data_IF_426215712089
#
_entry.id   IF_426215712089
#
_cell.length_a   1.000
_cell.length_b   1.000
_cell.length_c   1.000
_cell.angle_alpha   90.00
_cell.angle_beta   90.00
_cell.angle_gamma   90.00
#
_symmetry.space_group_name_H-M   'P 1'
#
loop_
_entity.id
_entity.type
_entity.pdbx_description
1 polymer ?
#
# COMPACT_ATOMS: atom_id res chain seq x y z
N UNK A 1 -15.51 -44.90 34.93
CA UNK A 1 -14.62 -45.01 34.08
C UNK A 1 -14.84 -43.79 33.13
N UNK A 2 -14.88 -42.56 33.09
CA UNK A 2 -15.56 -41.69 32.00
C UNK A 2 -14.48 -41.29 31.30
N UNK A 3 -13.99 -41.71 30.29
CA UNK A 3 -13.19 -41.00 28.99
C UNK A 3 -13.67 -39.53 28.60
N UNK A 4 -13.15 -38.44 28.94
CA UNK A 4 -13.52 -37.37 28.37
C UNK A 4 -12.85 -37.32 26.88
N UNK A 5 -13.66 -37.55 26.01
CA UNK A 5 -12.55 -36.98 24.76
C UNK A 5 -12.71 -35.42 24.50
N UNK A 6 -11.83 -34.82 24.68
CA UNK A 6 -11.58 -33.63 24.69
C UNK A 6 -11.08 -33.52 23.04
N UNK A 7 -11.87 -33.20 22.08
CA UNK A 7 -11.68 -32.51 20.71
C UNK A 7 -11.33 -31.30 20.78
N UNK A 8 -10.12 -31.26 20.96
CA UNK A 8 -9.25 -29.89 20.60
C UNK A 8 -9.68 -29.34 19.27
N UNK A 9 -10.64 -28.42 19.24
CA UNK A 9 -11.31 -27.62 17.73
C UNK A 9 -9.98 -26.80 17.59
N UNK A 10 -9.27 -26.76 16.95
CA UNK A 10 -7.67 -25.96 16.57
C UNK A 10 -8.88 -25.20 15.24
N UNK A 11 -8.94 -24.13 15.57
CA UNK A 11 -10.14 -23.29 14.44
C UNK A 11 -8.72 -23.04 13.13
N UNK A 12 -9.10 -24.04 12.13
CA UNK A 12 -7.98 -23.95 11.08
C UNK A 12 -8.14 -22.47 11.16
N UNK A 13 -7.45 -21.54 10.90
CA UNK A 13 -7.59 -20.15 10.19
C UNK A 13 -8.03 -20.17 8.40
N UNK A 14 -8.64 -19.65 8.42
CA UNK A 14 -9.12 -19.35 6.35
C UNK A 14 -7.85 -18.69 5.91
N UNK A 15 -7.39 -19.76 4.60
CA UNK A 15 -6.88 -19.40 3.96
C UNK A 15 -6.04 -18.29 3.21
N UNK A 16 -7.59 -17.93 3.27
CA UNK A 16 -8.08 -16.09 2.33
C UNK A 16 -7.66 -15.41 3.55
N UNK A 17 -8.22 -15.27 4.82
CA UNK A 17 -7.51 -14.82 5.95
C UNK A 17 -6.02 -14.49 6.40
N UNK A 18 -5.65 -15.45 6.05
CA UNK A 18 -3.94 -15.71 5.93
C UNK A 18 -3.18 -14.77 4.39
N UNK A 19 -3.46 -15.25 3.88
CA UNK A 19 -3.01 -14.09 2.13
C UNK A 19 -3.86 -13.76 1.53
N UNK A 20 -4.86 -13.01 2.13
CA UNK A 20 -5.29 -11.94 1.12
C UNK A 20 -6.14 -11.19 1.98
N UNK A 21 -6.33 -10.20 1.49
CA UNK A 21 -6.79 -8.66 2.22
C UNK A 21 -8.12 -8.70 1.54
N UNK A 22 -9.25 -8.78 2.45
CA UNK A 22 -10.52 -7.96 2.34
C UNK A 22 -10.87 -6.73 1.66
N UNK A 23 -10.95 -6.21 0.51
CA UNK A 23 -10.98 -4.93 0.46
C UNK A 23 -12.38 -4.56 0.88
N UNK A 24 -13.26 -5.08 0.52
CA UNK A 24 -14.89 -4.54 1.00
C UNK A 24 -14.81 -4.28 2.41
N UNK A 25 -14.08 -5.26 3.40
CA UNK A 25 -14.09 -5.12 4.60
C UNK A 25 -13.23 -3.80 4.86
N UNK A 26 -12.11 -3.92 4.10
CA UNK A 26 -11.50 -2.06 4.39
C UNK A 26 -11.94 -0.79 3.86
N UNK A 27 -13.07 -1.25 2.45
CA UNK A 27 -13.75 -0.08 2.67
C UNK A 27 -14.68 0.32 3.45
N UNK A 28 -15.45 -0.40 4.07
CA UNK A 28 -16.29 -0.34 4.71
C UNK A 28 -15.84 0.42 6.48
N UNK A 29 -14.42 0.09 6.54
CA UNK A 29 -13.66 0.28 7.63
C UNK A 29 -13.11 2.07 7.37
N UNK A 30 -13.55 2.42 5.77
CA UNK A 30 -12.65 4.08 5.57
C UNK A 30 -11.49 3.74 5.21
N UNK A 31 -10.53 2.76 5.37
CA UNK A 31 -8.80 2.77 5.20
C UNK A 31 -8.92 2.55 3.45
N UNK A 32 -9.60 2.59 2.40
CA UNK A 32 -8.97 2.68 0.88
C UNK A 32 -8.95 4.37 0.56
N UNK A 33 -8.62 4.58 0.42
CA UNK A 33 -8.42 6.03 -0.77
C UNK A 33 -9.59 6.32 -1.30
N UNK A 34 -9.82 7.67 -2.33
CA UNK A 34 -10.90 7.56 -2.25
C UNK A 34 -10.48 7.74 -4.45
N UNK A 35 -11.48 6.77 -5.10
CA UNK A 35 -10.86 7.05 -6.33
C UNK A 35 -11.61 7.99 -7.32
N UNK A 36 -11.18 8.53 -8.04
CA UNK A 36 -11.69 9.65 -8.87
C UNK A 36 -10.64 9.41 -9.91
N UNK A 37 -11.76 9.61 -11.25
CA UNK A 37 -11.64 9.45 -12.37
C UNK A 37 -11.47 8.35 -13.62
N UNK A 38 -11.95 7.41 -12.46
CA UNK A 38 -12.05 6.00 -13.05
C UNK A 38 -13.32 5.83 -13.31
N UNK A 39 -14.25 6.11 -13.53
CA UNK A 39 -15.63 5.77 -13.32
C UNK A 39 -16.00 4.73 -14.53
N UNK A 40 -15.51 5.26 -15.88
CA UNK A 40 -15.03 4.12 -17.19
C UNK A 40 -14.99 2.70 -16.98
N UNK A 41 -13.72 2.64 -16.69
CA UNK A 41 -12.64 1.94 -16.12
C UNK A 41 -13.75 0.97 -15.05
N UNK A 42 -14.22 1.21 -14.05
CA UNK A 42 -14.89 0.36 -12.95
C UNK A 42 -15.76 0.14 -13.45
N UNK A 43 -16.82 0.98 -14.78
CA UNK A 43 -17.94 0.21 -15.48
C UNK A 43 -17.41 -0.67 -16.30
N UNK A 44 -17.20 -0.69 -16.83
CA UNK A 44 -16.08 -1.49 -17.96
C UNK A 44 -15.75 -2.66 -16.73
N UNK A 45 -15.26 -2.75 -15.88
CA UNK A 45 -14.77 -3.82 -14.93
C UNK A 45 -16.27 -4.62 -14.78
N UNK A 46 -17.58 -3.79 -14.32
CA UNK A 46 -18.67 -4.17 -14.24
C UNK A 46 -19.42 -5.13 -15.54
N UNK A 47 -18.92 -4.58 -16.31
CA UNK A 47 -19.86 -4.58 -17.51
C UNK A 47 -19.06 -6.02 -17.62
N UNK A 48 -18.05 -6.59 -17.62
CA UNK A 48 -16.87 -8.17 -17.85
C UNK A 48 -17.42 -8.79 -17.04
N UNK A 49 -17.62 -8.63 -15.53
CA UNK A 49 -17.84 -9.58 -14.24
C UNK A 49 -19.59 -10.09 -14.66
N UNK A 50 -20.41 -9.18 -15.14
CA UNK A 50 -21.06 -9.72 -15.57
C UNK A 50 -21.86 -9.95 -16.54
N UNK A 51 -20.95 -10.82 -17.03
CA UNK A 51 -20.92 -11.60 -18.25
C UNK A 51 -21.14 -13.19 -18.12
N UNK A 52 -21.74 -14.13 -19.11
CA UNK A 52 -21.44 -15.00 -18.78
C UNK A 52 -21.24 -16.08 -19.45
N UNK A 53 -19.67 -15.51 -20.15
CA UNK A 53 -18.27 -16.08 -20.32
C UNK A 53 -17.31 -14.94 -20.58
N UNK A 54 -16.05 -15.19 -20.39
CA UNK A 54 -15.27 -14.14 -20.43
C UNK A 54 -15.50 -13.04 -19.30
N UNK A 55 -15.92 -13.59 -18.43
CA UNK A 55 -16.38 -12.88 -17.06
C UNK A 55 -15.00 -12.56 -16.36
N UNK A 56 -14.09 -12.69 -16.45
CA UNK A 56 -12.84 -11.86 -15.69
C UNK A 56 -12.18 -10.69 -16.54
N UNK A 57 -12.47 -9.80 -15.85
CA UNK A 57 -11.52 -8.44 -16.40
C UNK A 57 -9.83 -8.62 -16.15
N UNK A 58 -9.36 -8.05 -16.99
CA UNK A 58 -7.80 -7.90 -16.54
C UNK A 58 -7.21 -6.47 -16.64
N UNK A 59 -7.16 -5.70 -15.95
CA UNK A 59 -6.50 -4.50 -16.40
C UNK A 59 -5.18 -4.34 -17.00
N UNK A 60 -5.01 -3.71 -17.67
CA UNK A 60 -3.75 -3.81 -18.67
C UNK A 60 -3.36 -2.69 -18.44
N UNK A 61 -2.28 -1.86 -17.97
CA UNK A 61 -1.57 -0.58 -18.08
C UNK A 61 -0.03 -0.85 -17.55
N UNK A 62 0.41 0.48 -17.39
CA UNK A 62 1.91 0.74 -17.11
C UNK A 62 1.94 1.00 -15.47
N UNK A 63 2.66 0.49 -14.79
CA UNK A 63 3.08 0.67 -13.25
C UNK A 63 2.63 1.84 -12.87
N UNK A 64 1.72 2.34 -11.37
CA UNK A 64 1.51 3.82 -11.25
C UNK A 64 0.53 4.51 -11.76
N UNK A 65 -0.29 4.22 -13.13
CA UNK A 65 -1.80 4.82 -13.67
C UNK A 65 -2.52 4.44 -12.68
N UNK A 66 -2.63 3.65 -11.53
CA UNK A 66 -3.45 3.69 -10.95
C UNK A 66 -4.60 2.12 -10.89
N UNK A 67 -4.36 0.95 -11.42
CA UNK A 67 -4.75 -0.24 -11.58
C UNK A 67 -5.38 -1.08 -10.63
N UNK A 68 -5.01 -0.76 -9.20
CA UNK A 68 -5.17 -1.11 -7.77
C UNK A 68 -6.29 -0.70 -7.16
N UNK A 69 -6.28 0.81 -7.42
CA UNK A 69 -7.32 1.77 -6.99
C UNK A 69 -8.73 1.74 -8.21
N UNK A 70 -8.68 0.94 -9.46
CA UNK A 70 -10.05 0.65 -9.75
C UNK A 70 -10.40 -0.13 -9.01
N UNK A 71 -10.05 -1.15 -8.81
CA UNK A 71 -10.20 -2.55 -7.85
C UNK A 71 -10.85 -1.80 -6.46
N UNK A 72 -10.00 -1.04 -5.82
CA UNK A 72 -10.65 -0.63 -4.48
C UNK A 72 -12.20 0.64 -5.04
N UNK A 73 -11.82 1.20 -5.82
CA UNK A 73 -13.22 1.56 -6.43
C UNK A 73 -14.37 1.11 -6.82
N UNK A 74 -14.08 -0.06 -7.23
CA UNK A 74 -15.05 -1.66 -7.08
C UNK A 74 -15.50 -1.55 -6.19
N UNK A 75 -14.74 -2.04 -5.45
CA UNK A 75 -15.10 -2.54 -3.76
C UNK A 75 -15.70 -1.69 -2.93
N UNK A 76 -15.87 -0.40 -3.21
CA UNK A 76 -16.63 0.97 -2.42
C UNK A 76 -17.66 0.87 -3.05
N UNK A 77 -17.96 0.93 -4.50
CA UNK A 77 -18.98 0.49 -4.99
C UNK A 77 -20.08 -0.58 -4.68
N UNK A 78 -19.65 -1.56 -4.61
CA UNK A 78 -20.03 -2.76 -3.77
C UNK A 78 -20.61 -2.89 -2.35
N UNK A 79 -19.86 -2.00 -1.56
CA UNK A 79 -20.25 -1.77 -0.03
C UNK A 79 -21.55 -0.51 -0.20
N UNK A 80 -21.89 0.09 -1.49
CA UNK A 80 -22.39 1.71 -1.21
C UNK A 80 -23.93 0.60 -1.76
N UNK A 81 -23.43 -0.56 -2.35
CA UNK A 81 -24.70 -1.10 -3.59
C UNK A 81 -24.93 -0.09 -4.68
N UNK A 82 -23.92 0.63 -5.19
CA UNK A 82 -23.63 1.23 -6.67
C UNK A 82 -23.08 0.46 -7.66
N UNK A 83 -24.08 -1.23 -7.83
CA UNK A 83 -23.88 -2.17 -8.79
C UNK A 83 -24.53 -2.75 -9.47
N UNK A 84 -24.22 -3.42 -10.13
CA UNK A 84 -26.08 -5.00 -10.70
C UNK A 84 -26.08 -5.71 -9.82
N UNK A 85 -27.22 -5.79 -9.54
CA UNK A 85 -27.60 -6.95 -7.90
C UNK A 85 -27.29 -8.01 -8.02
N UNK A 86 -26.29 -9.01 -9.50
CA UNK A 86 -26.09 -9.99 -9.65
C UNK A 86 -24.35 -9.33 -8.95
N UNK A 87 -23.88 -8.26 -7.91
CA UNK A 87 -22.66 -8.27 -7.47
C UNK A 87 -22.82 -7.52 -6.02
N UNK A 88 -24.13 -7.35 -5.86
CA UNK A 88 -24.24 -6.56 -4.47
C UNK A 88 -23.86 -7.28 -3.57
N UNK A 89 -23.53 -8.66 -3.36
CA UNK A 89 -23.28 -9.20 -2.33
C UNK A 89 -22.16 -10.20 -2.10
N UNK A 90 -21.25 -9.56 -3.17
CA UNK A 90 -19.98 -9.83 -3.79
C UNK A 90 -18.54 -9.43 -2.93
N UNK A 91 -17.86 -10.12 -2.33
CA UNK A 91 -16.61 -9.92 -1.97
C UNK A 91 -15.37 -9.79 -2.41
N UNK A 92 -14.94 -9.05 -2.87
CA UNK A 92 -13.02 -8.61 -3.27
C UNK A 92 -12.73 -8.95 -2.88
N UNK A 93 -11.42 -9.84 -2.79
CA UNK A 93 -10.05 -10.09 -2.02
C UNK A 93 -9.07 -10.00 -2.80
N UNK A 94 -7.79 -9.36 -2.24
CA UNK A 94 -6.39 -8.91 -3.03
C UNK A 94 -5.81 -10.37 -1.82
N UNK A 95 -4.99 -11.09 -3.10
CA UNK A 95 -4.33 -12.15 -2.74
C UNK A 95 -2.66 -11.38 -2.56
N UNK A 96 -2.79 -11.50 -1.56
CA UNK A 96 -1.33 -11.28 -1.04
C UNK A 96 0.30 -12.16 -1.45
N UNK A 97 0.76 -12.08 -2.64
CA UNK A 97 1.88 -12.89 -2.79
C UNK A 97 3.16 -12.73 -2.38
N UNK A 98 3.35 -12.30 -1.57
CA UNK A 98 4.35 -12.08 -0.44
C UNK A 98 3.99 -12.72 0.27
N UNK A 99 2.68 -12.36 0.98
CA UNK A 99 2.35 -13.86 2.16
C UNK A 99 2.28 -15.21 1.98
N UNK A 100 1.76 -15.15 0.44
CA UNK A 100 2.12 -16.50 0.21
C UNK A 100 3.58 -17.96 0.21
N UNK A 101 4.82 -16.40 -0.60
CA UNK A 101 6.00 -17.09 -0.53
C UNK A 101 6.74 -17.24 1.15
N UNK A 102 6.41 -15.59 2.17
CA UNK A 102 7.18 -15.48 3.04
C UNK A 102 7.47 -17.04 3.72
N UNK A 103 8.27 -17.46 4.21
CA UNK A 103 8.72 -18.66 5.46
C UNK A 103 8.50 -19.65 4.50
N UNK A 104 8.02 -20.00 3.23
CA UNK A 104 8.26 -20.95 2.59
C UNK A 104 9.24 -21.55 2.45
N UNK A 105 9.75 -22.68 2.83
CA UNK A 105 10.92 -23.24 2.65
C UNK A 105 11.05 -24.22 1.81
N UNK A 106 9.81 -24.67 0.95
CA UNK A 106 9.93 -25.75 -0.39
C UNK A 106 8.39 -25.10 -0.96
N UNK A 107 8.53 -25.26 -2.48
CA UNK A 107 7.58 -24.94 -3.36
C UNK A 107 6.31 -25.83 -2.86
N UNK A 108 6.00 -27.23 -2.72
CA UNK A 108 4.90 -27.46 -2.07
C UNK A 108 4.84 -26.65 -1.04
N UNK A 109 4.58 -25.93 -0.89
CA UNK A 109 4.19 -25.34 0.53
C UNK A 109 3.58 -23.82 0.23
N UNK A 110 4.09 -23.59 -0.80
CA UNK A 110 3.70 -22.31 -1.51
C UNK A 110 2.21 -22.46 -2.25
N UNK A 111 2.34 -23.99 -3.26
CA UNK A 111 1.59 -24.30 -4.15
C UNK A 111 0.23 -24.84 -2.81
N UNK A 112 0.57 -25.40 -1.77
CA UNK A 112 -0.21 -25.80 -0.56
C UNK A 112 -1.04 -24.77 -0.36
N UNK A 113 -0.89 -23.69 0.11
CA UNK A 113 -1.16 -22.33 0.06
C UNK A 113 -2.09 -21.53 -0.56
N UNK A 114 -1.52 -21.77 -1.92
CA UNK A 114 -2.68 -20.90 -2.81
C UNK A 114 -3.79 -21.87 -3.45
N UNK A 115 -3.52 -23.19 -3.43
CA UNK A 115 -4.78 -24.59 -3.28
C UNK A 115 -5.57 -24.49 -2.67
N UNK A 116 -4.89 -23.75 -1.12
CA UNK A 116 -5.92 -23.60 -0.20
C UNK A 116 -7.04 -22.05 -0.20
N UNK A 117 -6.43 -21.42 -1.13
CA UNK A 117 -7.33 -19.97 -0.80
C UNK A 117 -8.12 -19.96 -2.34
N UNK A 118 -7.18 -20.61 -3.64
CA UNK A 118 -8.40 -21.15 -4.78
C UNK A 118 -9.74 -21.99 -4.07
N UNK A 119 -9.35 -22.97 -3.19
CA UNK A 119 -10.62 -24.15 -2.94
C UNK A 119 -11.56 -23.12 -1.56
N UNK A 120 -11.64 -22.34 -1.20
CA UNK A 120 -12.07 -21.43 -0.37
C UNK A 120 -12.88 -20.63 -0.90
N UNK A 121 -11.99 -19.84 -2.59
CA UNK A 121 -13.01 -19.09 -3.43
C UNK A 121 -13.82 -19.94 -3.90
N UNK A 122 -13.40 -21.10 -4.76
CA UNK A 122 -14.97 -21.86 -5.63
C UNK A 122 -15.48 -22.15 -4.39
N UNK A 123 -15.16 -22.92 -3.17
CA UNK A 123 -16.53 -23.15 -2.28
C UNK A 123 -17.10 -21.85 -1.93
N UNK A 124 -17.25 -20.98 -2.26
CA UNK A 124 -17.72 -19.68 -2.22
C UNK A 124 -18.97 -19.40 -3.17
N UNK A 125 -19.06 -20.10 -3.83
CA UNK A 125 -20.20 -20.52 -5.33
C UNK A 125 -19.83 -19.03 -5.40
N UNK A 126 -18.70 -18.05 -5.89
CA UNK A 126 -18.81 -17.16 -6.67
C UNK A 126 -19.09 -16.01 -5.68
N UNK A 127 -19.56 -16.07 -4.76
CA UNK A 127 -19.49 -14.73 -3.62
C UNK A 127 -18.33 -14.36 -3.87
N UNK A 128 -17.38 -14.89 -3.92
CA UNK A 128 -15.94 -14.24 -4.00
C UNK A 128 -14.88 -14.09 -5.24
N UNK A 129 -14.48 -12.73 -4.99
CA UNK A 129 -14.15 -12.18 -6.34
C UNK A 129 -12.47 -12.03 -5.87
N UNK A 130 -11.49 -12.93 -6.42
CA UNK A 130 -9.99 -12.80 -6.39
C UNK A 130 -9.22 -11.59 -7.21
N UNK A 131 -9.04 -10.56 -6.34
CA UNK A 131 -8.01 -9.79 -7.42
C UNK A 131 -6.72 -10.26 -7.07
N UNK A 132 -5.81 -10.07 -8.16
CA UNK A 132 -4.23 -10.49 -8.31
C UNK A 132 -3.86 -9.55 -8.72
N UNK A 133 -3.06 -9.41 -8.45
CA UNK A 133 -2.04 -8.09 -8.93
C UNK A 133 -0.79 -8.42 -9.52
N UNK A 134 -0.41 -8.32 -10.54
CA UNK A 134 0.58 -8.29 -11.11
C UNK A 134 0.39 -10.25 -11.47
N UNK A 135 -0.67 -10.57 -12.24
CA UNK A 135 -0.85 -11.72 -12.40
C UNK A 135 -0.21 -12.49 -13.14
N UNK A 136 1.11 -11.76 -14.06
CA UNK A 136 2.18 -12.44 -14.56
C UNK A 136 2.76 -13.61 -13.86
N UNK A 137 3.18 -12.52 -12.58
CA UNK A 137 3.75 -13.65 -11.70
C UNK A 137 3.90 -15.11 -11.53
N UNK A 138 2.31 -15.30 -11.87
CA UNK A 138 1.50 -16.91 -11.36
C UNK A 138 1.91 -17.65 -12.93
N UNK A 139 1.93 -17.05 -13.93
CA UNK A 139 2.22 -17.64 -15.13
C UNK A 139 3.88 -17.54 -15.82
N UNK A 140 4.99 -16.44 -15.35
CA UNK A 140 6.28 -16.62 -16.13
C UNK A 140 7.35 -17.40 -15.35
N UNK A 141 6.75 -18.46 -14.44
CA UNK A 141 7.35 -19.34 -13.63
C UNK A 141 8.25 -20.53 -14.39
N UNK A 142 8.04 -20.71 -15.32
CA UNK A 142 8.24 -22.26 -15.99
C UNK A 142 9.68 -22.33 -16.69
N UNK A 143 10.46 -21.24 -16.66
CA UNK A 143 12.47 -21.43 -17.65
C UNK A 143 13.08 -21.13 -16.53
N UNK A 144 12.97 -21.17 -15.31
CA UNK A 144 14.54 -21.27 -14.58
C UNK A 144 13.74 -22.23 -13.02
N UNK A 145 14.81 -22.87 -12.62
CA UNK A 145 14.69 -24.16 -12.17
C UNK A 145 14.22 -23.53 -10.69
N UNK A 146 12.53 -23.85 -10.21
CA UNK A 146 12.43 -23.25 -9.37
C UNK A 146 11.37 -22.39 -8.90
N UNK A 147 10.81 -21.92 -10.37
CA UNK A 147 9.66 -21.09 -10.30
C UNK A 147 8.83 -21.28 -10.37
N UNK A 148 7.73 -21.25 -9.63
CA UNK A 148 6.25 -22.00 -9.35
C UNK A 148 5.03 -21.51 -9.86
N UNK A 149 4.78 -22.72 -10.84
CA UNK A 149 3.66 -23.02 -11.95
C UNK A 149 2.50 -22.45 -10.96
N UNK A 150 2.05 -21.85 -10.57
CA UNK A 150 0.58 -21.04 -9.97
C UNK A 150 -0.23 -21.33 -11.08
N UNK A 151 0.28 -20.50 -12.64
CA UNK A 151 -0.97 -20.85 -13.31
C UNK A 151 -1.59 -21.91 -13.79
N UNK A 152 -1.11 -23.31 -13.20
CA UNK A 152 -1.17 -24.78 -13.43
C UNK A 152 -2.50 -24.89 -12.43
N UNK A 153 -2.38 -24.31 -11.06
CA UNK A 153 -3.17 -24.27 -9.90
C UNK A 153 -4.44 -23.85 -10.32
N UNK A 154 -4.74 -22.60 -10.99
CA UNK A 154 -5.33 -21.71 -10.98
C UNK A 154 -6.39 -21.71 -12.46
N UNK A 155 -5.62 -22.56 -13.98
CA UNK A 155 -6.34 -22.65 -14.69
C UNK A 155 -7.51 -23.85 -14.78
N UNK A 156 -7.04 -24.78 -13.59
CA UNK A 156 -8.62 -25.88 -13.99
C UNK A 156 -9.79 -25.19 -13.34
N UNK A 157 -9.80 -23.94 -12.19
CA UNK A 157 -10.78 -23.51 -11.85
C UNK A 157 -11.57 -22.33 -12.36
N UNK A 158 -10.30 -21.58 -13.18
CA UNK A 158 -11.03 -20.70 -14.12
C UNK A 158 -11.62 -21.09 -15.45
N UNK A 159 -10.82 -22.31 -16.10
CA UNK A 159 -11.59 -22.94 -17.03
C UNK A 159 -13.00 -23.45 -16.66
N UNK A 160 -12.87 -24.04 -16.03
CA UNK A 160 -14.58 -24.22 -15.65
C UNK A 160 -15.61 -23.00 -14.86
N UNK A 161 -14.61 -22.20 -15.06
CA UNK A 161 -15.70 -20.75 -14.40
C UNK A 161 -15.89 -20.71 -12.86
N UNK A 162 -15.56 -21.77 -11.79
CA UNK A 162 -15.64 -21.93 -10.72
C UNK A 162 -14.77 -20.70 -9.98
N UNK A 163 -13.50 -20.14 -10.38
CA UNK A 163 -12.85 -19.02 -10.19
C UNK A 163 -13.32 -17.62 -11.20
N UNK A 164 -13.48 -17.09 -10.27
CA UNK A 164 -13.61 -15.50 -10.72
C UNK A 164 -12.62 -14.67 -9.92
N UNK A 165 -11.82 -13.99 -10.82
CA UNK A 165 -10.30 -13.43 -10.75
C UNK A 165 -10.60 -11.92 -11.39
N UNK A 166 -9.89 -10.96 -11.13
CA UNK A 166 -9.59 -9.68 -11.46
C UNK A 166 -7.87 -9.58 -11.60
N UNK A 167 -7.50 -9.72 -12.85
CA UNK A 167 -6.37 -9.73 -13.07
C UNK A 167 -5.69 -8.30 -12.88
N UNK A 168 -4.03 -7.41 -12.74
CA UNK A 168 -3.69 -6.30 -13.25
C UNK A 168 -2.67 -6.58 -13.53
N UNK A 169 -1.97 -6.25 -14.76
CA UNK A 169 -0.51 -6.38 -15.34
C UNK A 169 0.18 -5.05 -15.97
N UNK A 170 1.18 -5.23 -16.68
CA UNK A 170 1.40 -4.66 -18.18
C UNK A 170 0.95 -5.49 -19.34
N UNK A 171 1.34 -4.19 -20.08
CA UNK A 171 0.62 -4.61 -21.86
C UNK A 171 1.58 -5.83 -22.02
N UNK A 172 3.49 -5.36 -21.95
CA UNK A 172 4.24 -6.40 -22.78
C UNK A 172 4.28 -8.00 -21.47
N UNK A 173 4.12 -7.81 -20.52
CA UNK A 173 3.53 -9.07 -19.61
C UNK A 173 2.33 -9.95 -20.02
N UNK A 174 1.23 -8.88 -20.30
CA UNK A 174 0.10 -9.51 -21.04
C UNK A 174 0.22 -10.08 -22.30
N UNK A 175 1.20 -9.80 -23.17
CA UNK A 175 1.31 -10.14 -24.31
C UNK A 175 2.49 -11.68 -24.13
N UNK A 176 3.26 -11.39 -23.37
CA UNK A 176 4.45 -12.43 -22.80
C UNK A 176 3.79 -13.80 -22.22
N UNK A 177 2.96 -13.49 -21.38
CA UNK A 177 2.27 -14.89 -20.24
C UNK A 177 0.74 -14.86 -20.77
N UNK A 178 0.16 -13.87 -20.82
CA UNK A 178 -1.45 -14.21 -21.10
C UNK A 178 -1.87 -14.73 -22.82
N UNK A 179 -1.31 -13.98 -24.10
CA UNK A 179 -1.64 -14.09 -25.18
C UNK A 179 -1.08 -15.49 -25.78
N UNK A 180 0.39 -15.93 -25.41
CA UNK A 180 0.70 -17.20 -25.41
C UNK A 180 -0.29 -18.37 -25.20
N UNK A 181 -0.67 -18.03 -24.05
CA UNK A 181 -1.79 -19.10 -23.25
C UNK A 181 -3.01 -19.22 -23.98
N UNK A 182 -3.42 -19.70 -24.66
CA UNK A 182 -4.94 -19.84 -25.79
C UNK A 182 -6.32 -20.14 -24.16
N UNK A 183 -5.90 -21.00 -23.20
CA UNK A 183 -6.81 -21.15 -22.17
C UNK A 183 -6.79 -19.64 -21.30
N UNK A 184 -5.87 -19.24 -20.80
CA UNK A 184 -6.15 -18.08 -20.04
C UNK A 184 -6.93 -16.79 -21.23
N UNK A 185 -6.28 -16.68 -22.34
CA UNK A 185 -7.40 -15.91 -23.18
C UNK A 185 -8.10 -15.63 -23.42
N UNK A 186 -8.58 -17.06 -23.55
CA UNK A 186 -10.27 -17.31 -23.27
C UNK A 186 -10.93 -16.85 -22.75
N UNK A 187 -10.35 -16.68 -21.18
CA UNK A 187 -11.20 -16.75 -20.32
C UNK A 187 -10.75 -14.78 -19.64
N UNK A 188 -9.82 -14.49 -19.82
CA UNK A 188 -10.33 -12.81 -19.24
C UNK A 188 -10.49 -12.15 -20.35
N UNK A 189 -10.76 -10.76 -20.54
CA UNK A 189 -11.33 -9.64 -20.97
C UNK A 189 -10.19 -8.54 -20.64
N UNK A 190 -9.60 -7.95 -21.28
CA UNK A 190 -8.64 -6.63 -21.50
C UNK A 190 -9.63 -5.40 -21.20
N UNK A 191 -9.04 -4.82 -19.96
CA UNK A 191 -9.61 -3.46 -19.62
C UNK A 191 -8.17 -2.96 -19.31
N UNK A 192 -8.22 -1.43 -20.85
CA UNK A 192 -6.59 -1.00 -20.79
C UNK A 192 -7.12 0.53 -20.02
N UNK A 193 -5.73 0.41 -19.11
CA UNK A 193 -6.08 1.87 -18.07
C UNK A 193 -4.96 2.40 -18.55
N UNK A 194 -5.43 3.91 -19.05
CA UNK A 194 -3.95 4.92 -19.55
C UNK A 194 -3.85 5.70 -18.23
N UNK A 195 -2.84 6.22 -18.49
CA UNK A 195 -1.74 7.10 -17.53
C UNK A 195 -3.04 8.52 -18.00
N UNK A 196 -3.64 8.94 -16.67
CA UNK A 196 -4.40 10.07 -16.86
C UNK A 196 -3.49 10.99 -16.89
N UNK A 197 -4.77 12.40 -18.09
CA UNK A 197 -3.97 13.46 -18.47
C UNK A 197 -3.31 14.65 -16.70
N UNK A 198 -3.19 15.38 -17.22
CA UNK A 198 -2.85 16.53 -15.96
C UNK A 198 -3.86 16.93 -15.22
N UNK A 199 -4.71 17.30 -15.88
CA UNK A 199 -6.07 18.01 -15.38
C UNK A 199 -6.80 16.73 -14.82
N UNK A 200 -6.77 15.10 -15.09
CA UNK A 200 -7.40 14.70 -14.26
C UNK A 200 -6.34 13.71 -12.81
N UNK A 201 -4.96 14.11 -13.01
CA UNK A 201 -4.35 13.88 -12.45
C UNK A 201 -4.48 14.99 -11.36
N UNK A 202 -4.44 16.23 -11.56
CA UNK A 202 -4.69 17.35 -10.24
C UNK A 202 -5.76 16.84 -9.70
N UNK A 203 -7.00 16.21 -10.17
CA UNK A 203 -8.04 15.70 -9.28
C UNK A 203 -8.11 14.96 -8.42
N UNK A 204 -7.58 13.78 -9.08
CA UNK A 204 -6.92 12.98 -8.69
C UNK A 204 -6.13 13.59 -7.12
N UNK A 205 -5.02 14.16 -6.78
CA UNK A 205 -4.20 14.31 -5.72
C UNK A 205 -4.92 15.49 -5.10
N UNK A 206 -5.85 15.90 -5.69
CA UNK A 206 -6.47 17.03 -4.77
C UNK A 206 -7.56 16.15 -3.91
N UNK A 207 -7.74 15.14 -4.30
CA UNK A 207 -9.21 13.84 -3.32
C UNK A 207 -8.04 13.30 -2.19
N UNK A 208 -7.02 13.00 -3.17
CA UNK A 208 -5.57 12.47 -1.57
C UNK A 208 -5.77 13.68 -1.00
N UNK A 209 -5.58 15.01 -0.93
CA UNK A 209 -4.69 16.23 -0.06
C UNK A 209 -4.93 15.48 1.30
N UNK A 210 -6.22 15.56 1.26
CA UNK A 210 -6.65 15.70 3.34
C UNK A 210 -5.76 14.50 4.09
N UNK A 211 -5.75 13.23 3.07
CA UNK A 211 -4.91 12.15 3.78
C UNK A 211 -3.38 12.44 4.32
N UNK A 212 -2.80 12.87 3.02
CA UNK A 212 -1.29 13.35 3.04
C UNK A 212 -1.47 14.76 4.01
N UNK A 213 -2.20 15.66 3.77
CA UNK A 213 -2.39 16.46 5.51
C UNK A 213 -2.42 15.69 6.60
N UNK A 214 -2.95 15.00 6.72
CA UNK A 214 -3.62 14.02 8.07
C UNK A 214 -2.49 13.03 8.35
N UNK A 215 -1.79 12.30 7.35
CA UNK A 215 -0.70 11.54 7.95
C UNK A 215 0.54 12.63 8.21
N UNK A 216 0.79 13.63 7.22
CA UNK A 216 2.28 14.41 7.52
C UNK A 216 2.31 15.53 8.65
N UNK A 217 0.77 15.45 8.87
CA UNK A 217 0.13 17.10 9.76
C UNK A 217 0.89 18.27 9.42
N UNK A 218 0.87 18.71 7.97
CA UNK A 218 1.53 19.49 6.71
C UNK A 218 0.33 20.05 6.34
N UNK A 219 0.08 21.19 5.89
CA UNK A 219 -1.04 22.01 4.63
C UNK A 219 0.07 21.54 3.64
N UNK A 220 -1.14 21.15 2.33
CA UNK A 220 -0.60 21.12 1.09
C UNK A 220 -1.15 21.82 0.36
N UNK A 221 -0.89 23.36 -0.09
CA UNK A 221 -1.25 24.40 -0.81
C UNK A 221 -1.51 23.58 -2.53
N UNK A 222 -3.09 23.86 -2.77
CA UNK A 222 -3.27 23.62 -4.34
C UNK A 222 -2.18 23.85 -5.40
N UNK A 223 -1.51 25.40 -5.27
CA UNK A 223 -0.20 25.53 -6.16
C UNK A 223 0.39 24.20 -6.18
N UNK A 224 1.01 23.92 -4.84
CA UNK A 224 2.08 22.96 -4.75
C UNK A 224 1.65 21.01 -5.49
N UNK A 225 0.52 21.39 -5.75
CA UNK A 225 -0.40 20.00 -6.24
C UNK A 225 -0.12 20.43 -7.55
N UNK A 226 -0.58 21.33 -8.07
CA UNK A 226 -0.30 22.05 -9.68
C UNK A 226 1.26 21.34 -9.91
N UNK A 227 1.92 22.10 -9.43
CA UNK A 227 3.68 21.66 -9.43
C UNK A 227 3.86 21.15 -9.38
N UNK A 228 3.70 20.10 -8.69
CA UNK A 228 3.83 18.45 -7.99
C UNK A 228 3.56 17.78 -10.00
N UNK A 229 2.41 17.81 -10.42
CA UNK A 229 1.69 17.66 -11.42
C UNK A 229 2.62 17.98 -12.64
N UNK A 230 3.32 19.55 -12.85
CA UNK A 230 3.54 19.80 -14.10
C UNK A 230 4.92 19.01 -13.79
N UNK A 231 5.39 19.43 -12.73
CA UNK A 231 7.06 19.10 -12.38
C UNK A 231 7.70 17.86 -12.97
N UNK A 232 6.61 16.93 -12.37
CA UNK A 232 6.50 15.26 -12.35
C UNK A 232 6.72 15.11 -13.88
N UNK A 233 5.49 15.66 -14.36
CA UNK A 233 5.51 15.03 -15.83
C UNK A 233 6.62 15.58 -16.41
N UNK A 234 6.75 16.82 -16.56
CA UNK A 234 8.41 17.55 -17.68
C UNK A 234 9.53 16.41 -16.92
N UNK A 235 9.96 16.17 -16.08
CA UNK A 235 10.90 16.10 -15.71
C UNK A 235 11.42 14.41 -15.21
N UNK A 236 9.99 13.66 -14.76
CA UNK A 236 10.43 12.31 -14.48
C UNK A 236 9.58 11.13 -15.71
N UNK A 237 10.34 11.00 -16.36
CA UNK A 237 9.90 10.24 -17.79
C UNK A 237 9.96 9.05 -17.71
N UNK A 238 10.19 8.18 -16.77
CA UNK A 238 10.65 7.06 -16.42
C UNK A 238 9.43 6.16 -15.32
N UNK A 239 8.72 6.92 -15.34
CA UNK A 239 7.39 6.96 -14.57
C UNK A 239 6.24 7.64 -14.95
N UNK A 240 5.27 7.23 -14.59
CA UNK A 240 3.15 7.28 -14.98
C UNK A 240 2.74 8.30 -13.96
N UNK A 241 2.23 8.75 -14.83
CA UNK A 241 1.29 9.99 -13.29
C UNK A 241 0.02 8.81 -13.24
N UNK A 242 -0.69 8.55 -11.77
CA UNK A 242 -0.41 10.14 -11.19
C UNK A 242 0.73 9.71 -10.06
N UNK A 243 0.84 8.11 -10.38
CA UNK A 243 1.85 7.99 -9.00
C UNK A 243 3.11 8.98 -8.80
N UNK A 244 3.75 9.05 -9.89
CA UNK A 244 5.01 10.19 -9.86
C UNK A 244 4.85 11.39 -8.98
N UNK A 245 3.72 12.11 -9.38
CA UNK A 245 2.87 13.56 -8.47
C UNK A 245 3.05 13.26 -7.04
N UNK A 246 2.14 12.13 -6.45
CA UNK A 246 1.87 11.75 -5.56
C UNK A 246 3.18 11.36 -4.91
N UNK A 247 4.38 10.48 -5.35
CA UNK A 247 5.41 10.29 -4.34
C UNK A 247 5.73 11.73 -4.23
N UNK A 248 6.10 13.09 -5.22
CA UNK A 248 6.63 14.05 -5.19
C UNK A 248 6.02 14.45 -3.94
N UNK A 249 4.74 14.84 -3.79
CA UNK A 249 3.69 15.22 -2.93
C UNK A 249 4.14 14.76 -1.22
N UNK A 250 3.99 13.26 -1.48
CA UNK A 250 4.53 12.41 0.03
C UNK A 250 6.16 12.88 0.42
N UNK A 251 6.91 12.57 -0.59
CA UNK A 251 8.34 13.08 -0.18
C UNK A 251 8.79 14.65 0.41
N UNK A 252 7.95 15.21 -0.66
CA UNK A 252 8.46 16.65 -0.17
C UNK A 252 7.39 17.02 1.43
N UNK A 253 6.15 16.67 1.84
CA UNK A 253 5.49 16.67 2.61
C UNK A 253 6.96 16.13 4.24
N UNK A 254 6.88 14.85 3.79
CA UNK A 254 8.44 14.54 4.84
C UNK A 254 9.15 14.82 5.51
N UNK A 255 10.05 15.56 4.26
CA UNK A 255 10.91 16.34 4.46
C UNK A 255 10.25 17.49 5.04
N UNK A 256 9.56 18.40 4.89
CA UNK A 256 8.91 19.38 5.58
C UNK A 256 8.82 19.03 6.65
N UNK A 257 7.87 17.58 7.35
CA UNK A 257 7.66 17.80 8.45
C UNK A 257 9.15 17.04 9.27
N UNK A 258 9.84 16.70 8.92
CA UNK A 258 11.24 16.02 9.85
C UNK A 258 11.84 17.55 9.50
N UNK A 259 11.95 18.65 8.77
CA UNK A 259 12.23 20.12 9.21
C UNK A 259 11.66 20.74 10.61
N UNK A 260 9.72 20.73 10.49
CA UNK A 260 9.61 21.24 12.00
C UNK A 260 9.58 20.26 12.78
N UNK A 261 10.11 18.95 12.87
CA UNK A 261 10.08 18.10 14.34
C UNK A 261 11.33 18.54 14.12
N UNK A 262 12.41 18.86 13.84
CA UNK A 262 13.98 18.93 13.96
C UNK A 262 14.14 19.95 15.39
N UNK A 263 15.27 20.08 16.05
CA UNK A 263 15.40 21.16 16.75
C UNK A 263 16.01 22.30 16.02
N UNK A 264 16.17 23.33 16.70
CA UNK A 264 16.97 24.27 16.06
C UNK A 264 18.27 24.22 16.12
N UNK A 265 19.26 24.25 15.36
CA UNK A 265 20.29 24.29 15.57
C UNK A 265 21.46 24.79 16.35
N UNK A 266 21.15 25.81 16.78
CA UNK A 266 21.49 26.97 18.03
C UNK A 266 20.81 25.94 19.58
N UNK A 267 19.59 25.13 19.36
CA UNK A 267 19.55 24.84 20.57
C UNK A 267 19.88 23.62 20.78
N UNK A 268 20.35 22.73 19.57
CA UNK A 268 21.08 21.51 19.83
C UNK A 268 22.47 21.51 20.41
N UNK A 269 22.94 22.44 19.67
CA UNK A 269 24.80 23.42 20.64
C UNK A 269 24.79 23.43 21.49
N UNK A 270 23.48 24.19 22.63
CA UNK A 270 23.58 24.49 23.54
C UNK A 270 23.35 23.36 24.42
N UNK A 271 22.35 22.21 23.90
CA UNK A 271 21.84 21.16 24.45
C UNK A 271 23.47 20.02 24.67
N UNK A 272 24.19 20.37 23.44
CA UNK A 272 25.67 19.36 23.71
C UNK A 272 26.43 20.31 24.43
N UNK A 273 26.58 22.11 24.48
CA UNK A 273 27.33 22.24 25.43
C UNK A 273 27.20 21.98 27.17
N UNK A 274 25.80 22.14 27.07
CA UNK A 274 25.53 21.74 28.69
C UNK A 274 25.79 20.63 29.17
N UNK A 275 25.92 19.45 28.14
CA UNK A 275 26.08 17.92 28.34
C UNK A 275 27.37 18.20 28.87
N UNK A 276 28.79 18.55 27.85
CA UNK A 276 29.87 18.64 27.46
C UNK A 276 30.22 19.27 29.25
N UNK A 277 30.06 20.40 29.42
CA UNK A 277 30.53 21.14 30.94
C UNK A 277 29.87 19.89 31.54
N UNK A 278 28.79 19.50 32.21
CA UNK A 278 28.00 18.64 32.79
C UNK A 278 29.24 17.35 33.08
N UNK A 279 29.73 16.67 31.85
CA UNK A 279 30.89 16.18 32.30
C UNK A 279 31.86 16.22 32.50
N UNK A 280 32.40 17.24 32.68
CA UNK A 280 33.91 17.77 32.96
C UNK A 280 33.42 18.33 34.48
N UNK A 281 32.14 19.24 34.86
CA UNK A 281 31.68 19.17 36.31
C UNK A 281 32.18 18.05 36.81
N UNK A 282 31.33 16.93 36.68
CA UNK A 282 31.60 15.89 37.42
C UNK A 282 33.08 14.76 37.56
N UNK A 283 33.42 15.39 36.51
CA UNK A 283 35.18 14.93 36.71
C UNK A 283 36.04 15.34 37.93
N UNK A 284 36.06 17.23 37.83
CA UNK A 284 36.53 17.75 38.50
C UNK A 284 36.12 17.88 40.26
N UNK A 285 34.48 17.39 40.19
CA UNK A 285 34.22 17.31 41.71
C UNK A 285 34.97 16.09 41.95
N UNK A 286 35.47 15.21 41.28
CA UNK A 286 36.29 14.11 42.15
C UNK A 286 37.79 14.55 42.40
N UNK A 287 38.28 15.68 41.69
CA UNK A 287 39.25 16.06 42.06
C UNK A 287 39.35 17.16 43.36
N UNK A 288 38.49 17.55 43.94
CA UNK A 288 37.98 18.47 44.79
C UNK A 288 38.36 19.83 44.59
N UNK A 289 38.42 20.54 43.61
CA UNK A 289 38.60 22.03 42.82
C UNK A 289 37.06 22.23 42.80
N UNK A 290 37.18 23.16 44.54
CA UNK A 290 35.50 23.46 44.30
C UNK A 290 35.38 24.95 43.98
N UNK A 291 36.48 25.55 43.42
CA UNK A 291 36.28 26.93 42.78
C UNK A 291 35.78 26.78 41.10
N UNK A 292 36.13 25.74 40.42
CA UNK A 292 36.46 25.62 39.24
C UNK A 292 35.14 24.85 39.19
N UNK A 293 34.29 23.72 39.79
CA UNK A 293 32.90 23.27 40.26
C UNK A 293 32.13 24.39 40.30
N UNK A 294 32.54 25.42 41.09
CA UNK A 294 31.33 26.69 41.06
C UNK A 294 31.20 27.64 39.92
N UNK A 295 32.19 27.95 38.85
CA UNK A 295 32.39 28.48 38.04
C UNK A 295 31.35 27.94 36.47
N UNK A 296 31.45 26.25 36.54
CA UNK A 296 31.07 25.56 35.58
C UNK A 296 29.55 25.44 35.94
N UNK A 297 29.08 25.76 37.37
CA UNK A 297 27.54 25.61 37.55
C UNK A 297 27.20 26.37 37.04
N UNK A 298 27.56 27.70 37.32
CA UNK A 298 27.15 29.33 36.82
C UNK A 298 26.75 29.34 35.56
N UNK A 299 28.33 28.62 34.39
CA UNK A 299 28.04 28.61 32.79
C UNK A 299 26.60 27.52 32.49
N UNK A 300 26.61 26.83 33.43
CA UNK A 300 25.59 25.78 33.04
C UNK A 300 24.44 26.00 33.35
N UNK A 301 24.31 26.84 33.85
CA UNK A 301 22.74 27.45 34.93
C UNK A 301 22.42 28.73 33.77
N UNK A 302 23.47 29.06 33.04
CA UNK A 302 23.13 30.59 32.70
C UNK A 302 22.81 30.13 30.79
N UNK A 303 23.22 28.93 30.20
CA UNK A 303 23.32 27.68 29.33
C UNK A 303 22.26 27.04 29.14
N UNK A 304 21.00 26.44 30.60
CA UNK A 304 20.12 26.39 30.53
C UNK A 304 18.79 27.73 30.79
N UNK A 305 19.50 28.43 31.27
CA UNK A 305 18.20 29.32 30.94
C UNK A 305 18.29 30.25 29.39
N UNK A 306 19.22 30.08 28.52
CA UNK A 306 19.13 30.41 27.04
C UNK A 306 18.13 29.19 26.34
N UNK A 307 18.66 27.67 26.41
CA UNK A 307 18.16 26.30 26.09
C UNK A 307 16.39 26.66 26.57
N UNK A 308 15.74 26.85 27.66
CA UNK A 308 14.59 27.22 27.63
C UNK A 308 13.75 28.10 27.36
N UNK A 309 14.34 29.44 26.60
CA UNK A 309 14.15 30.14 26.46
C UNK A 309 13.69 29.95 24.56
N UNK A 310 14.70 29.07 23.99
CA UNK A 310 14.96 28.96 22.82
C UNK A 310 14.06 27.74 22.65
N UNK A 311 13.93 26.80 23.30
CA UNK A 311 13.03 25.65 23.73
C UNK A 311 11.44 26.31 23.63
N UNK A 312 11.12 27.32 24.79
CA UNK A 312 9.85 28.45 24.68
C UNK A 312 9.44 28.64 22.82
N UNK A 313 10.28 28.99 22.59
CA UNK A 313 10.27 30.12 20.97
C UNK A 313 9.65 29.39 20.11
N UNK A 314 10.85 28.17 20.17
CA UNK A 314 11.02 26.89 19.18
C UNK A 314 9.04 25.99 19.04
N UNK A 315 9.01 25.80 20.64
CA UNK A 315 7.39 24.94 20.89
C UNK A 315 5.95 26.45 20.41
N UNK A 316 6.55 27.01 20.36
CA UNK A 316 5.25 27.89 19.99
C UNK A 316 5.24 28.62 18.60
N UNK A 317 6.52 28.54 17.93
CA UNK A 317 6.31 28.51 16.45
C UNK A 317 6.12 27.26 15.35
N UNK A 318 6.11 26.01 16.52
CA UNK A 318 5.64 24.41 15.73
C UNK A 318 4.37 24.12 16.03
N UNK A 319 3.22 25.15 16.87
CA UNK A 319 1.97 25.15 17.11
C UNK A 319 1.39 25.92 16.36
#
# INVERSE_FOLDING_TARGET
MENQNRQSTTQQQSALSLYARDLCQAASAGKLDPVIGRDEEIRRVLQILSRRTKNNPILIGEPGVGKTAIVEGLARRIIRGDVPENLHDKKIFSLDMGALIAGAKYQGEFEERLKGVVREVVESQGQILLFIDEIHTLGGAGKSSGAMDAANILKPALARGELRAIGATTLDEYRRYFEVDKALERRFQMVMVSEPDELASISILRGLKERYENHHKVRILDEAILSAVHLSHRYITDRFLPDKAIDLIDEAAARLRIQIDSQPEELDEISRRIKQLEIEREAIKREHDKEKVSQLSQEIEELRKQESELSSRWNKEKT
#
